data_IF_194544262143
#
_entry.id   IF_194544262143
#
_cell.length_a   1.000
_cell.length_b   1.000
_cell.length_c   1.000
_cell.angle_alpha   90.00
_cell.angle_beta   90.00
_cell.angle_gamma   90.00
#
_symmetry.space_group_name_H-M   'P 1'
#
loop_
_entity.id
_entity.type
_entity.pdbx_description
1 polymer ?
#
# COMPACT_ATOMS: atom_id res chain seq x y z
N UNK A 1 1.95 19.11 -14.05
CA UNK A 1 1.60 18.87 -15.18
C UNK A 1 0.53 17.48 -14.57
N UNK A 2 -0.63 17.08 -14.22
CA UNK A 2 -1.10 15.60 -13.80
C UNK A 2 -0.62 14.51 -14.67
N UNK A 3 0.08 13.76 -14.25
CA UNK A 3 0.45 12.71 -15.13
C UNK A 3 -0.61 11.64 -15.78
N UNK A 4 -1.89 11.69 -15.06
CA UNK A 4 -2.73 10.77 -14.92
C UNK A 4 -4.18 11.79 -15.12
N UNK A 5 -5.61 11.21 -16.44
CA UNK A 5 -6.68 11.77 -16.20
C UNK A 5 -7.43 10.91 -14.81
N UNK A 6 -8.63 11.65 -14.74
CA UNK A 6 -9.37 10.84 -13.31
C UNK A 6 -9.66 9.56 -13.97
N UNK A 7 -10.48 9.10 -14.98
CA UNK A 7 -10.23 7.55 -15.08
C UNK A 7 -9.68 6.95 -15.05
N UNK A 8 -8.17 7.46 -15.46
CA UNK A 8 -7.19 6.39 -15.02
C UNK A 8 -6.48 6.40 -13.79
N UNK A 9 -6.68 7.49 -12.93
CA UNK A 9 -6.39 7.58 -11.50
C UNK A 9 -6.88 6.70 -10.99
N UNK A 10 -8.66 6.25 -10.93
CA UNK A 10 -9.75 6.07 -10.73
C UNK A 10 -9.23 4.25 -10.89
N UNK A 11 -8.82 4.18 -12.14
CA UNK A 11 -8.33 2.80 -12.37
C UNK A 11 -7.37 2.07 -11.68
N UNK A 12 -6.20 2.71 -11.64
CA UNK A 12 -4.93 3.06 -10.59
C UNK A 12 -5.28 2.68 -9.32
N UNK A 13 -6.28 3.60 -8.65
CA UNK A 13 -6.71 3.41 -7.26
C UNK A 13 -7.30 2.32 -6.80
N UNK A 14 -8.10 1.56 -7.71
CA UNK A 14 -9.26 0.29 -7.92
C UNK A 14 -8.18 -0.93 -7.95
N UNK A 15 -6.74 -0.88 -8.52
CA UNK A 15 -5.87 -1.67 -8.38
C UNK A 15 -5.04 -1.71 -7.82
N UNK A 16 -4.59 -0.79 -6.56
CA UNK A 16 -4.02 -0.77 -5.87
C UNK A 16 -4.63 -0.97 -4.38
N UNK A 17 -5.54 -0.80 -4.32
CA UNK A 17 -6.69 -1.03 -3.09
C UNK A 17 -6.11 -2.86 -2.38
N UNK A 18 -6.16 -3.49 -3.59
CA UNK A 18 -6.53 -4.61 -3.09
C UNK A 18 -5.14 -5.24 -2.68
N UNK A 19 -4.08 -4.89 -3.34
CA UNK A 19 -2.22 -4.91 -3.02
C UNK A 19 -2.26 -3.99 -1.65
N UNK A 20 -2.74 -2.90 -1.09
CA UNK A 20 -2.41 -2.26 -0.13
C UNK A 20 -2.92 -3.33 0.90
N UNK A 21 -4.33 -3.55 1.43
CA UNK A 21 -4.87 -5.00 1.97
C UNK A 21 -3.87 -6.20 1.80
N UNK A 22 -3.32 -6.66 0.82
CA UNK A 22 -2.37 -7.87 1.06
C UNK A 22 -1.91 -7.51 2.17
N UNK A 23 -0.84 -6.35 1.82
CA UNK A 23 0.11 -6.00 2.33
C UNK A 23 0.21 -5.69 3.82
N UNK A 24 -1.14 -5.01 4.23
CA UNK A 24 -1.44 -5.04 5.64
C UNK A 24 -1.90 -6.28 6.17
N UNK A 25 -2.45 -7.41 5.28
CA UNK A 25 -2.37 -8.79 6.59
C UNK A 25 -1.22 -9.39 6.28
N UNK A 26 -0.46 -9.24 5.39
CA UNK A 26 1.25 -9.80 5.27
C UNK A 26 2.17 -9.42 6.91
N UNK A 27 1.90 -8.02 7.15
CA UNK A 27 2.40 -6.97 7.72
C UNK A 27 2.13 -7.94 9.37
N UNK A 28 0.43 -7.66 9.68
CA UNK A 28 -0.45 -8.19 10.83
C UNK A 28 0.03 -10.06 10.71
N UNK A 29 0.07 -10.51 9.76
CA UNK A 29 1.08 -12.32 9.94
C UNK A 29 2.40 -12.21 10.34
N UNK A 30 3.10 -11.45 10.40
CA UNK A 30 4.86 -11.19 10.09
C UNK A 30 4.69 -10.53 11.90
N UNK A 31 3.66 -9.78 12.59
CA UNK A 31 4.29 -9.37 13.89
C UNK A 31 3.31 -10.70 14.85
N UNK A 32 3.04 -11.14 14.39
CA UNK A 32 2.54 -12.71 14.85
C UNK A 32 3.82 -13.68 14.61
N UNK A 33 4.39 -13.76 13.93
CA UNK A 33 5.10 -15.38 13.60
C UNK A 33 6.52 -14.65 13.82
N UNK A 34 6.78 -13.47 13.85
CA UNK A 34 8.30 -13.39 13.72
C UNK A 34 8.74 -13.12 15.35
N UNK A 35 9.56 -13.61 15.79
CA UNK A 35 10.47 -13.38 17.26
C UNK A 35 11.00 -11.99 17.64
N UNK A 36 10.69 -11.75 19.08
CA UNK A 36 10.61 -10.51 19.69
C UNK A 36 11.76 -9.39 18.87
N UNK A 37 12.22 -8.54 18.97
CA UNK A 37 13.37 -7.89 18.15
C UNK A 37 13.74 -8.11 16.59
N UNK A 38 13.15 -8.81 16.22
CA UNK A 38 13.16 -9.08 14.50
C UNK A 38 12.12 -8.21 13.82
N UNK A 39 13.03 -7.88 12.69
CA UNK A 39 12.23 -6.41 12.05
C UNK A 39 12.08 -6.53 10.66
N UNK A 40 12.08 -7.86 10.04
CA UNK A 40 11.72 -8.10 8.90
C UNK A 40 10.39 -8.04 8.49
N UNK A 41 9.42 -7.44 9.17
CA UNK A 41 8.16 -7.24 8.64
C UNK A 41 8.60 -5.32 8.12
N UNK A 42 9.68 -4.80 8.31
CA UNK A 42 9.92 -3.52 8.51
C UNK A 42 9.66 -2.97 6.43
N UNK A 43 10.31 -4.00 6.00
CA UNK A 43 9.76 -3.86 4.37
C UNK A 43 8.57 -3.77 3.78
N UNK A 44 7.55 -4.46 4.63
CA UNK A 44 6.43 -4.60 4.64
C UNK A 44 5.97 -3.07 4.83
N UNK A 45 6.45 -2.93 6.53
CA UNK A 45 5.50 -1.47 6.48
C UNK A 45 6.21 -0.47 5.19
N UNK A 46 7.38 -0.67 5.22
CA UNK A 46 7.78 0.65 3.89
C UNK A 46 6.94 0.36 2.44
N UNK A 47 6.54 -0.59 2.05
CA UNK A 47 5.66 -0.74 1.24
C UNK A 47 4.45 -0.84 1.64
N UNK A 48 3.74 -0.71 2.62
CA UNK A 48 2.53 0.04 3.00
C UNK A 48 2.63 1.38 3.05
N UNK A 49 3.61 2.26 2.85
CA UNK A 49 3.55 3.72 3.08
C UNK A 49 3.67 4.14 1.94
N UNK A 50 4.72 3.88 1.23
CA UNK A 50 4.43 3.92 -0.35
C UNK A 50 3.03 3.42 -0.56
N UNK A 51 2.36 2.66 -0.63
CA UNK A 51 0.95 1.88 -1.75
C UNK A 51 0.39 2.89 -0.90
N UNK A 52 0.40 3.14 0.21
CA UNK A 52 -1.25 4.14 1.00
C UNK A 52 -0.68 5.38 0.12
N UNK A 53 0.60 5.79 0.31
CA UNK A 53 0.56 7.22 -0.29
C UNK A 53 0.24 7.45 -1.75
N UNK A 54 0.73 6.72 -2.17
CA UNK A 54 0.33 6.48 -3.96
C UNK A 54 -1.18 6.18 -3.92
N UNK A 55 -2.13 5.29 -3.65
CA UNK A 55 -3.63 5.46 -3.08
C UNK A 55 -3.79 6.63 -3.04
N UNK A 56 -3.20 7.15 -2.12
CA UNK A 56 -3.89 8.64 -1.45
C UNK A 56 -3.77 10.10 -2.41
N UNK A 57 -2.72 9.96 -3.32
CA UNK A 57 -2.80 10.86 -4.49
C UNK A 57 -3.68 10.50 -5.44
N UNK A 58 -4.00 9.38 -5.78
CA UNK A 58 -4.44 8.65 -6.68
C UNK A 58 -5.76 9.21 -6.79
N UNK A 59 -6.51 8.85 -5.56
CA UNK A 59 -7.77 9.39 -4.58
C UNK A 59 -7.91 10.78 -4.95
N UNK A 60 -7.12 11.74 -4.60
CA UNK A 60 -6.95 12.95 -4.95
C UNK A 60 -7.42 13.56 -6.31
N UNK A 61 -7.31 12.69 -7.42
CA UNK A 61 -7.01 12.81 -8.89
C UNK A 61 -8.37 12.49 -8.94
N UNK A 62 -9.26 12.02 -8.64
CA UNK A 62 -10.24 10.72 -9.34
C UNK A 62 -11.23 11.53 -9.41
#
# INVERSE_FOLDING_TARGET
MNKFTRPEAKLLAQALRPRLQALLEMRAAQVQALPVGDTAWADTEEAIELCSGALHKLEALA
#
